data_IF_762627401902
#
_entry.id   IF_762627401902
#
_cell.length_a   1.000
_cell.length_b   1.000
_cell.length_c   1.000
_cell.angle_alpha   90.00
_cell.angle_beta   90.00
_cell.angle_gamma   90.00
#
_symmetry.space_group_name_H-M   'P 1'
#
loop_
_entity.id
_entity.type
_entity.pdbx_description
1 polymer ?
#
# COMPACT_ATOMS: atom_id res chain seq x y z
N UNK A 1 -11.55 14.47 -9.33
CA UNK A 1 -10.54 13.65 -9.43
C UNK A 1 -11.76 12.35 -10.00
N UNK A 2 -11.08 11.71 -11.46
CA UNK A 2 -11.53 10.26 -12.05
C UNK A 2 -11.12 9.34 -12.13
N UNK A 3 -11.69 8.04 -11.91
CA UNK A 3 -11.01 6.99 -12.05
C UNK A 3 -11.21 6.21 -13.31
N UNK A 4 -10.27 6.24 -14.44
CA UNK A 4 -10.91 5.20 -15.59
C UNK A 4 -10.56 3.72 -15.45
N UNK A 5 -10.95 2.74 -16.14
CA UNK A 5 -10.80 1.81 -16.13
C UNK A 5 -10.64 1.42 -17.91
N UNK A 6 -9.88 0.82 -17.80
CA UNK A 6 -9.21 0.64 -19.62
C UNK A 6 -8.68 -0.87 -20.02
N UNK A 7 -8.96 -1.55 -20.95
CA UNK A 7 -8.70 -2.72 -21.29
C UNK A 7 -6.84 -2.25 -21.30
N UNK A 8 -6.14 -3.39 -20.93
CA UNK A 8 -4.36 -3.27 -21.15
C UNK A 8 -4.08 -3.39 -22.59
N UNK A 9 -5.23 -4.42 -23.31
CA UNK A 9 -4.01 -4.97 -24.63
C UNK A 9 -4.65 -3.66 -25.60
N UNK A 10 -5.72 -2.81 -24.99
CA UNK A 10 -6.26 -2.22 -26.32
C UNK A 10 -6.27 -0.42 -25.60
N UNK A 11 -6.38 -0.49 -24.64
CA UNK A 11 -6.36 1.26 -23.90
C UNK A 11 -7.80 1.62 -24.51
N UNK A 12 -9.00 0.83 -24.59
CA UNK A 12 -9.84 1.05 -24.69
C UNK A 12 -10.65 1.08 -23.24
N UNK A 13 -11.12 2.42 -23.39
CA UNK A 13 -11.46 2.58 -21.52
C UNK A 13 -13.17 1.95 -21.31
N UNK A 14 -13.10 1.18 -20.48
CA UNK A 14 -14.10 0.16 -20.34
C UNK A 14 -15.30 0.90 -19.25
N UNK A 15 -14.59 1.79 -18.26
CA UNK A 15 -15.69 2.13 -17.35
C UNK A 15 -14.86 3.43 -16.94
N UNK A 16 -15.66 4.34 -16.50
CA UNK A 16 -15.30 5.38 -15.58
C UNK A 16 -16.16 5.55 -14.53
N UNK A 17 -15.83 6.10 -13.36
CA UNK A 17 -15.81 6.03 -11.99
C UNK A 17 -15.84 8.07 -11.59
N UNK A 18 -16.45 8.97 -11.69
CA UNK A 18 -16.66 10.04 -11.55
C UNK A 18 -16.10 10.28 -9.72
N UNK A 19 -15.49 11.22 -9.55
CA UNK A 19 -15.22 11.46 -8.09
C UNK A 19 -15.20 10.00 -7.03
N UNK A 20 -13.84 9.91 -7.43
CA UNK A 20 -13.37 8.39 -6.86
C UNK A 20 -12.98 8.70 -5.38
N UNK A 21 -13.39 8.05 -4.68
CA UNK A 21 -12.97 8.15 -3.05
C UNK A 21 -12.04 7.19 -2.31
N UNK A 22 -12.65 5.72 -2.86
CA UNK A 22 -11.26 4.64 -2.26
C UNK A 22 -11.06 3.55 -3.63
N UNK A 23 -10.14 2.83 -3.23
CA UNK A 23 -9.61 1.48 -4.25
C UNK A 23 -9.49 0.78 -3.28
N UNK A 24 -9.36 -0.50 -3.38
CA UNK A 24 -9.18 -1.80 -2.39
C UNK A 24 -9.79 -2.68 -2.94
N UNK A 25 -8.28 -3.44 -3.93
CA UNK A 25 -8.09 -4.21 -4.50
C UNK A 25 -8.65 -4.41 -5.89
N UNK A 26 -9.57 -5.03 -6.17
CA UNK A 26 -10.26 -5.34 -7.18
C UNK A 26 -11.96 -4.49 -7.13
N UNK A 27 -12.03 -3.61 -6.12
CA UNK A 27 -12.87 -2.79 -5.59
C UNK A 27 -12.41 -1.32 -6.16
N UNK A 28 -13.69 -0.57 -6.35
CA UNK A 28 -13.55 0.90 -6.72
C UNK A 28 -15.08 1.63 -6.34
N UNK A 29 -14.76 2.82 -5.45
CA UNK A 29 -16.28 3.64 -5.02
C UNK A 29 -15.90 4.61 -5.23
N UNK A 30 -16.27 5.56 -6.32
CA UNK A 30 -17.11 6.88 -6.26
C UNK A 30 -18.06 7.21 -5.45
N UNK A 31 -18.11 8.23 -5.60
CA UNK A 31 -19.73 8.97 -5.57
C UNK A 31 -20.98 8.55 -5.50
N UNK A 32 -21.25 8.24 -6.88
CA UNK A 32 -22.34 8.14 -7.86
C UNK A 32 -21.86 6.37 -8.27
N UNK A 33 -21.02 5.62 -7.89
CA UNK A 33 -20.91 4.31 -8.56
C UNK A 33 -19.69 3.73 -7.85
N UNK A 34 -20.19 2.35 -7.40
CA UNK A 34 -19.23 1.29 -6.99
C UNK A 34 -19.06 -0.11 -7.74
N UNK A 35 -17.61 -0.14 -7.84
CA UNK A 35 -17.73 -1.10 -8.67
C UNK A 35 -16.94 -2.62 -8.14
N UNK A 36 -16.81 -3.83 -8.02
CA UNK A 36 -16.09 -4.64 -7.18
C UNK A 36 -16.31 -5.84 -8.54
N UNK A 37 -14.96 -6.73 -7.96
CA UNK A 37 -14.68 -8.06 -8.83
C UNK A 37 -14.17 -7.68 -10.25
N UNK A 38 -13.34 -6.78 -10.22
CA UNK A 38 -12.72 -6.05 -11.76
C UNK A 38 -11.45 -7.11 -11.67
N UNK A 39 -11.65 -7.93 -13.39
CA UNK A 39 -10.62 -8.25 -13.27
C UNK A 39 -9.37 -7.56 -13.53
N UNK A 40 -8.32 -7.70 -12.91
CA UNK A 40 -6.67 -6.51 -13.25
C UNK A 40 -5.95 -7.08 -13.88
N UNK A 41 -5.77 -8.45 -14.41
CA UNK A 41 -5.60 -9.23 -15.31
C UNK A 41 -5.51 -8.74 -16.62
N UNK A 42 -6.82 -8.21 -17.21
CA UNK A 42 -7.11 -8.07 -17.83
C UNK A 42 -7.42 -6.46 -18.13
N UNK A 43 -7.53 -5.59 -17.04
CA UNK A 43 -8.58 -4.17 -16.84
C UNK A 43 -7.01 -3.61 -15.79
N UNK A 44 -6.99 -2.33 -16.36
CA UNK A 44 -5.90 -1.82 -15.64
C UNK A 44 -7.18 -0.05 -15.38
N UNK A 45 -6.14 0.32 -14.62
CA UNK A 45 -6.87 1.50 -14.05
C UNK A 45 -5.90 3.11 -13.94
N UNK A 46 -6.48 4.34 -13.66
CA UNK A 46 -5.66 5.18 -13.46
C UNK A 46 -6.84 6.18 -12.96
N UNK A 47 -6.21 7.44 -11.49
CA UNK A 47 -6.80 8.44 -11.16
C UNK A 47 -6.19 9.55 -11.85
N UNK A 48 -6.81 10.54 -12.40
CA UNK A 48 -6.80 11.43 -12.98
C UNK A 48 -7.44 12.86 -12.84
N UNK A 49 -7.04 13.91 -13.17
CA UNK A 49 -7.68 15.03 -13.34
C UNK A 49 -8.39 15.83 -13.85
N UNK A 50 -8.27 14.53 -15.32
CA UNK A 50 -8.08 15.07 -16.84
C UNK A 50 -9.69 16.19 -17.10
N UNK A 51 -9.79 16.62 -17.67
CA UNK A 51 -10.99 17.68 -17.37
C UNK A 51 -11.80 17.37 -19.18
N UNK A 52 -11.18 16.82 -19.98
CA UNK A 52 -12.13 16.43 -21.31
C UNK A 52 -13.20 15.21 -20.82
N UNK A 53 -14.28 15.62 -21.21
CA UNK A 53 -15.26 14.47 -21.54
C UNK A 53 -14.98 13.02 -21.92
N UNK A 54 -14.31 12.32 -21.19
CA UNK A 54 -14.40 10.83 -21.65
C UNK A 54 -14.80 9.75 -21.59
N UNK A 55 -15.73 9.61 -22.85
CA UNK A 55 -16.20 8.24 -22.38
C UNK A 55 -15.98 6.78 -22.72
N UNK A 56 -16.77 6.04 -22.38
CA UNK A 56 -16.97 4.52 -22.32
C UNK A 56 -16.70 4.00 -24.34
N UNK A 57 -15.50 3.68 -24.32
CA UNK A 57 -15.01 3.24 -25.33
C UNK A 57 -13.87 3.81 -26.40
N UNK A 58 -13.99 4.69 -25.81
CA UNK A 58 -12.81 5.98 -25.93
C UNK A 58 -11.54 5.30 -25.86
N UNK A 59 -10.28 5.59 -26.74
CA UNK A 59 -8.87 5.26 -26.04
C UNK A 59 -8.58 6.09 -25.31
N UNK A 60 -8.21 5.75 -24.25
CA UNK A 60 -7.23 6.18 -23.26
C UNK A 60 -5.99 7.30 -23.94
N UNK A 61 -6.26 8.45 -23.36
CA UNK A 61 -4.77 9.22 -23.26
C UNK A 61 -4.09 9.44 -23.59
N UNK A 62 -2.76 9.40 -23.77
CA UNK A 62 -1.53 9.53 -23.72
C UNK A 62 -1.14 10.25 -22.49
N UNK A 63 -0.65 10.14 -21.47
CA UNK A 63 0.87 11.35 -20.56
C UNK A 63 -0.55 11.59 -19.72
N UNK A 64 -1.29 10.52 -19.15
CA UNK A 64 -2.36 11.39 -17.90
C UNK A 64 -1.34 10.89 -16.60
N UNK A 65 -1.24 12.24 -15.49
CA UNK A 65 -0.94 11.83 -14.31
C UNK A 65 -1.55 11.17 -13.83
N UNK A 66 -1.12 10.06 -12.95
CA UNK A 66 -1.68 9.10 -12.09
C UNK A 66 -1.59 9.43 -10.97
N UNK A 67 -2.70 9.59 -9.98
CA UNK A 67 -2.65 9.74 -8.78
C UNK A 67 -3.15 8.96 -7.83
N UNK A 68 -3.73 7.41 -8.45
CA UNK A 68 -4.31 6.22 -8.05
C UNK A 68 -3.37 6.04 -6.38
N UNK A 69 -2.45 6.20 -6.28
CA UNK A 69 -1.91 6.15 -4.86
C UNK A 69 -2.54 6.61 -3.63
N UNK A 70 -3.43 7.87 -3.55
CA UNK A 70 -4.11 8.85 -3.07
C UNK A 70 -5.12 8.11 -2.71
N UNK A 71 -5.93 7.16 -3.33
CA UNK A 71 -7.16 6.79 -3.05
C UNK A 71 -7.21 5.21 -2.64
N UNK A 72 -5.96 4.65 -2.99
CA UNK A 72 -5.65 2.99 -2.38
C UNK A 72 -6.19 3.34 -1.04
N UNK A 73 -6.92 1.82 -0.33
CA UNK A 73 -7.02 1.58 0.96
C UNK A 73 -6.29 0.75 1.46
N UNK A 74 -5.04 0.97 1.49
CA UNK A 74 -4.59 -0.65 2.67
C UNK A 74 -5.27 -1.04 3.06
N UNK A 75 -5.71 -2.37 3.56
CA UNK A 75 -6.48 -3.21 4.51
C UNK A 75 -5.58 -3.09 5.80
N UNK A 76 -6.42 -2.69 6.76
CA UNK A 76 -6.09 -2.52 8.05
C UNK A 76 -5.45 -3.92 8.56
N UNK A 77 -5.76 -5.14 8.05
CA UNK A 77 -4.94 -6.53 8.11
C UNK A 77 -3.43 -6.71 7.35
N UNK A 78 -3.32 -5.21 6.45
CA UNK A 78 -1.87 -5.68 5.83
C UNK A 78 -1.07 -5.09 6.77
N UNK A 79 -1.70 -3.74 7.26
CA UNK A 79 -1.10 -2.84 8.32
C UNK A 79 -0.44 -3.79 9.56
N UNK A 80 -1.63 -4.14 10.04
CA UNK A 80 -1.15 -5.26 11.50
C UNK A 80 -0.29 -6.05 10.87
N UNK A 81 -0.36 -7.08 9.87
CA UNK A 81 0.82 -7.77 9.75
C UNK A 81 2.01 -7.52 9.43
N UNK A 82 2.37 -5.96 8.60
CA UNK A 82 3.59 -5.29 9.03
C UNK A 82 4.20 -5.02 10.39
N UNK A 83 2.96 -4.39 11.25
CA UNK A 83 3.56 -4.21 12.56
C UNK A 83 3.99 -5.54 13.48
N UNK A 84 3.21 -6.92 13.27
CA UNK A 84 3.20 -7.61 14.02
C UNK A 84 4.73 -7.94 13.55
N UNK A 85 5.33 -8.18 11.96
CA UNK A 85 6.63 -8.09 11.81
C UNK A 85 7.58 -7.67 12.12
N UNK A 86 7.45 -6.31 12.27
CA UNK A 86 8.09 -4.92 12.90
C UNK A 86 7.91 -5.83 14.48
N UNK A 87 7.41 -5.86 14.90
CA UNK A 87 7.40 -6.13 16.47
C UNK A 87 7.85 -7.61 16.81
N UNK A 88 8.34 -8.51 15.66
CA UNK A 88 9.11 -9.42 16.30
C UNK A 88 10.50 -9.36 15.94
N UNK A 89 10.71 -8.69 15.00
CA UNK A 89 12.51 -8.01 14.77
C UNK A 89 12.67 -7.37 15.99
N UNK A 90 12.06 -6.32 16.09
CA UNK A 90 12.60 -5.26 17.69
C UNK A 90 12.48 -6.39 18.66
N UNK A 91 11.88 -7.24 18.75
CA UNK A 91 11.95 -8.49 19.99
C UNK A 91 13.49 -9.16 19.84
N UNK A 92 13.32 -9.57 18.28
CA UNK A 92 15.21 -10.16 18.53
C UNK A 92 16.18 -9.16 18.64
N UNK A 93 16.12 -7.64 18.52
CA UNK A 93 17.20 -6.88 18.91
C UNK A 93 17.24 -7.15 20.51
N UNK A 94 15.98 -6.79 21.20
CA UNK A 94 16.21 -6.62 22.04
C UNK A 94 16.80 -8.01 23.32
N UNK A 95 16.65 -8.80 23.24
CA UNK A 95 17.22 -10.16 23.54
C UNK A 95 18.53 -9.84 23.24
N UNK A 96 19.07 -9.11 22.14
CA UNK A 96 20.40 -9.42 21.59
C UNK A 96 21.24 -8.17 22.56
N UNK A 97 20.41 -7.06 22.93
CA UNK A 97 20.19 -6.21 24.07
C UNK A 97 20.92 -6.88 25.30
N UNK A 98 19.81 -7.85 25.87
CA UNK A 98 19.89 -8.39 27.44
C UNK A 98 21.14 -9.02 27.22
N UNK A 99 20.97 -9.73 26.65
CA UNK A 99 22.21 -10.37 26.23
C UNK A 99 23.69 -10.56 26.42
N UNK A 100 23.77 -8.59 25.63
CA UNK A 100 24.77 -8.35 26.11
C UNK A 100 25.49 -7.54 27.39
N UNK A 101 24.10 -7.23 27.89
CA UNK A 101 24.09 -6.58 29.14
C UNK A 101 24.41 -7.18 29.90
N UNK A 102 23.88 -8.42 30.01
CA UNK A 102 24.43 -9.18 30.40
C UNK A 102 25.56 -9.56 30.73
N UNK A 103 26.04 -10.06 29.55
CA UNK A 103 27.65 -10.30 29.46
C UNK A 103 28.73 -9.03 30.10
N UNK A 104 28.15 -7.83 29.84
CA UNK A 104 29.05 -6.94 30.25
C UNK A 104 28.54 -6.94 31.99
N UNK A 105 27.95 -6.74 32.56
CA UNK A 105 27.34 -7.07 33.88
C UNK A 105 28.03 -7.97 34.39
N UNK A 106 28.45 -9.02 33.96
CA UNK A 106 29.17 -10.27 34.43
C UNK A 106 30.77 -9.72 34.08
N UNK A 107 31.79 -9.37 33.40
CA UNK A 107 32.70 -8.79 33.03
C UNK A 107 33.21 -7.50 34.49
N UNK A 108 31.68 -6.87 34.68
CA UNK A 108 31.67 -5.86 35.73
C UNK A 108 32.04 -6.23 36.67
N UNK A 109 31.60 -7.47 37.01
CA UNK A 109 31.54 -8.02 38.45
C UNK A 109 32.53 -8.62 38.85
N UNK A 110 33.39 -9.81 37.54
CA UNK A 110 34.42 -9.89 37.69
C UNK A 110 36.23 -8.79 37.79
N UNK A 111 35.50 -7.58 37.33
CA UNK A 111 36.58 -6.52 37.25
C UNK A 111 36.53 -5.95 38.91
N UNK A 112 35.04 -6.36 39.66
CA UNK A 112 34.96 -5.66 40.95
C UNK A 112 35.39 -6.52 41.89
N UNK A 113 35.20 -7.83 41.59
CA UNK A 113 35.81 -8.83 42.15
C UNK A 113 37.12 -9.30 42.38
N UNK A 114 37.85 -9.15 41.35
CA UNK A 114 39.31 -9.38 41.03
C UNK A 114 40.07 -8.34 41.64
N UNK A 115 39.40 -7.12 42.43
CA UNK A 115 40.24 -6.29 43.03
C UNK A 115 40.43 -6.51 44.21
N UNK A 116 41.21 -7.72 44.69
CA UNK A 116 41.43 -8.44 45.81
C UNK A 116 42.77 -8.78 46.17
#
# INVERSE_FOLDING_TARGET
MKLILYFKDSLIIHDIIEDIKEIKGDSFVGTDKELGGVDLTVVDYIVTDYEDDLQVGDTLPEGLADYSQDYIVISTEEQLGNLLLESAKDKVIISQIEDTVGALLMEVALLKGGAA
#
